data_IF_820362735123
#
_entry.id   IF_820362735123
#
_cell.length_a   1.000
_cell.length_b   1.000
_cell.length_c   1.000
_cell.angle_alpha   90.00
_cell.angle_beta   90.00
_cell.angle_gamma   90.00
#
_symmetry.space_group_name_H-M   'P 1'
#
loop_
_entity.id
_entity.type
_entity.pdbx_description
1 polymer ?
#
# COMPACT_ATOMS: atom_id res chain seq x y z
N UNK A 1 -4.51 -21.61 -24.16
CA UNK A 1 -3.89 -20.50 -25.19
C UNK A 1 -3.53 -19.14 -24.57
N UNK A 2 -2.27 -19.60 -25.60
CA UNK A 2 -1.40 -18.71 -25.56
C UNK A 2 -1.09 -17.53 -24.66
N UNK A 3 -0.64 -18.03 -23.28
CA UNK A 3 0.29 -17.41 -22.59
C UNK A 3 1.49 -16.46 -23.08
N UNK A 4 1.28 -15.56 -23.67
CA UNK A 4 2.28 -14.32 -24.62
C UNK A 4 3.47 -14.43 -23.25
N UNK A 5 4.50 -15.04 -24.27
CA UNK A 5 5.97 -15.30 -22.83
C UNK A 5 6.03 -14.22 -22.94
N UNK A 6 6.53 -12.75 -22.05
CA UNK A 6 7.07 -11.31 -22.42
C UNK A 6 8.37 -11.70 -22.85
N UNK A 7 8.72 -11.06 -23.64
CA UNK A 7 10.04 -10.87 -24.41
C UNK A 7 11.24 -9.77 -23.64
N UNK A 8 12.14 -10.30 -23.00
CA UNK A 8 13.49 -9.56 -22.30
C UNK A 8 14.39 -9.33 -23.57
N UNK A 9 15.15 -8.24 -23.86
CA UNK A 9 16.20 -7.89 -24.55
C UNK A 9 16.95 -7.47 -23.75
N UNK A 10 18.35 -8.07 -23.87
CA UNK A 10 19.31 -7.71 -22.90
C UNK A 10 20.96 -7.63 -24.02
N UNK A 11 21.07 -6.75 -23.99
CA UNK A 11 22.69 -6.38 -24.66
C UNK A 11 23.97 -6.78 -24.24
N UNK A 12 24.91 -7.37 -25.04
CA UNK A 12 26.08 -7.85 -24.81
C UNK A 12 26.73 -7.10 -24.12
N UNK A 13 27.41 -7.07 -23.22
CA UNK A 13 28.24 -6.21 -22.28
C UNK A 13 27.83 -5.36 -21.22
N UNK A 14 26.08 -5.95 -21.24
CA UNK A 14 25.00 -4.83 -20.52
C UNK A 14 24.61 -6.00 -19.48
N UNK A 15 23.93 -6.00 -18.38
CA UNK A 15 23.56 -6.41 -17.57
C UNK A 15 21.64 -6.09 -17.48
N UNK A 16 20.67 -6.75 -17.56
CA UNK A 16 19.35 -6.79 -17.11
C UNK A 16 18.82 -8.03 -16.32
N UNK A 17 18.18 -6.87 -15.07
CA UNK A 17 17.78 -6.74 -14.09
C UNK A 17 16.34 -7.03 -13.77
N UNK A 18 16.25 -8.56 -13.44
CA UNK A 18 14.31 -8.91 -13.34
C UNK A 18 13.94 -9.09 -12.07
N UNK A 19 13.23 -7.82 -11.86
CA UNK A 19 12.93 -7.93 -10.51
C UNK A 19 11.45 -8.82 -10.10
N UNK A 20 11.63 -9.56 -9.23
CA UNK A 20 10.13 -10.14 -8.59
C UNK A 20 9.15 -9.48 -8.01
N UNK A 21 8.27 -9.80 -7.34
CA UNK A 21 7.50 -9.03 -6.16
C UNK A 21 7.85 -9.74 -4.92
N UNK A 22 8.05 -8.55 -4.35
CA UNK A 22 8.90 -8.33 -2.74
C UNK A 22 7.69 -9.53 -2.11
N UNK A 23 8.90 -9.85 -1.22
CA UNK A 23 8.78 -11.51 -0.55
C UNK A 23 8.41 -12.90 -0.98
N UNK A 24 8.34 -12.77 -2.19
CA UNK A 24 8.34 -14.11 -3.38
C UNK A 24 9.87 -14.24 -3.38
N UNK A 25 9.84 -15.87 -3.18
CA UNK A 25 11.14 -16.86 -3.07
C UNK A 25 11.30 -17.45 -4.26
N UNK A 26 12.24 -17.49 -4.85
CA UNK A 26 12.63 -18.15 -6.16
C UNK A 26 13.04 -19.72 -5.53
N UNK A 27 12.34 -20.96 -6.34
CA UNK A 27 12.59 -21.82 -5.96
C UNK A 27 13.42 -22.66 -6.96
N UNK A 28 13.42 -22.63 -8.07
CA UNK A 28 14.63 -22.86 -9.60
C UNK A 28 14.53 -22.14 -10.66
N UNK A 29 15.83 -22.16 -11.09
CA UNK A 29 16.09 -21.43 -12.29
C UNK A 29 16.22 -22.60 -13.58
N UNK A 30 15.21 -21.80 -14.68
CA UNK A 30 15.66 -23.20 -15.77
C UNK A 30 16.08 -22.48 -17.06
N UNK A 31 17.24 -22.52 -17.56
CA UNK A 31 17.54 -22.11 -18.95
C UNK A 31 17.95 -22.55 -19.97
N UNK A 32 17.18 -22.44 -21.00
CA UNK A 32 17.47 -22.98 -22.53
C UNK A 32 18.66 -23.45 -23.18
N UNK A 33 19.44 -22.33 -22.78
CA UNK A 33 21.00 -21.89 -23.28
C UNK A 33 21.60 -21.44 -22.07
N UNK A 34 22.19 -22.76 -21.66
CA UNK A 34 23.43 -22.41 -20.42
C UNK A 34 24.85 -21.80 -20.41
N UNK A 35 24.94 -22.00 -21.92
CA UNK A 35 26.19 -21.62 -22.77
C UNK A 35 26.49 -20.36 -22.88
N UNK A 36 25.71 -19.50 -23.13
CA UNK A 36 25.64 -18.35 -24.28
C UNK A 36 24.86 -17.44 -23.28
N UNK A 37 24.45 -18.00 -22.10
CA UNK A 37 23.67 -16.77 -20.87
C UNK A 37 23.99 -17.00 -19.40
N UNK A 38 23.99 -15.98 -18.50
CA UNK A 38 24.73 -16.10 -17.23
C UNK A 38 23.55 -15.69 -16.77
N UNK A 39 22.56 -15.97 -15.64
CA UNK A 39 21.72 -15.92 -14.90
C UNK A 39 22.30 -15.84 -13.36
N UNK A 40 22.25 -15.40 -12.99
CA UNK A 40 22.82 -15.10 -11.19
C UNK A 40 21.49 -14.50 -10.45
N UNK A 41 21.14 -15.09 -9.24
CA UNK A 41 20.15 -14.27 -8.42
C UNK A 41 20.95 -13.38 -7.79
N UNK A 42 20.11 -12.47 -7.10
CA UNK A 42 20.61 -11.37 -6.48
C UNK A 42 19.21 -10.96 -5.47
N UNK A 43 19.55 -10.15 -4.18
CA UNK A 43 18.40 -9.76 -2.97
C UNK A 43 19.03 -8.77 -2.64
N UNK A 44 17.59 -8.26 -2.35
CA UNK A 44 17.80 -6.59 -2.03
C UNK A 44 16.78 -6.26 -0.67
N UNK A 45 16.70 -5.47 -0.03
CA UNK A 45 15.82 -4.99 1.09
C UNK A 45 16.41 -6.30 2.00
N UNK A 46 15.49 -6.23 3.36
CA UNK A 46 15.42 -7.39 4.29
C UNK A 46 14.19 -7.67 4.80
N UNK A 47 13.98 -9.20 5.44
CA UNK A 47 12.68 -9.68 5.98
C UNK A 47 11.83 -9.00 4.58
N UNK A 48 10.20 -8.73 5.14
CA UNK A 48 9.03 -8.48 4.65
C UNK A 48 9.41 -7.66 3.28
N UNK A 49 10.29 -6.85 3.04
CA UNK A 49 10.84 -5.96 2.21
C UNK A 49 11.63 -6.16 1.10
N UNK A 50 11.95 -8.04 1.18
CA UNK A 50 13.29 -8.52 0.66
C UNK A 50 12.67 -8.86 -0.86
N UNK A 51 13.41 -8.51 -1.94
CA UNK A 51 13.07 -8.23 -2.82
C UNK A 51 14.11 -9.46 -3.80
N UNK A 52 14.03 -10.51 -4.96
CA UNK A 52 14.32 -11.25 -5.43
C UNK A 52 14.47 -10.66 -6.78
N UNK A 53 16.16 -10.69 -7.59
CA UNK A 53 16.30 -10.59 -8.58
C UNK A 53 17.11 -11.31 -9.43
N UNK A 54 16.95 -11.74 -10.93
CA UNK A 54 17.58 -12.82 -11.55
C UNK A 54 18.24 -11.71 -12.61
N UNK A 55 19.86 -11.59 -12.55
CA UNK A 55 20.43 -10.68 -13.25
C UNK A 55 20.98 -11.28 -14.51
N UNK A 56 20.90 -11.02 -15.51
CA UNK A 56 20.47 -11.80 -16.54
C UNK A 56 21.92 -10.90 -17.96
N UNK A 57 22.70 -11.98 -18.18
CA UNK A 57 24.12 -11.49 -19.20
C UNK A 57 24.04 -12.43 -20.52
N UNK A 58 24.00 -11.91 -21.47
CA UNK A 58 24.17 -12.47 -23.00
C UNK A 58 25.33 -12.57 -22.78
N UNK A 59 25.92 -13.68 -23.66
CA UNK A 59 27.22 -13.81 -24.25
C UNK A 59 27.70 -13.25 -25.49
N UNK A 60 27.36 -13.41 -26.43
CA UNK A 60 26.90 -13.53 -28.17
C UNK A 60 25.51 -12.44 -28.17
N UNK A 61 25.74 -11.91 -28.99
CA UNK A 61 24.55 -10.97 -29.76
C UNK A 61 23.49 -12.35 -30.91
N UNK A 62 22.41 -11.69 -30.80
CA UNK A 62 21.40 -12.49 -31.89
C UNK A 62 20.85 -13.99 -31.15
N UNK A 63 21.16 -14.21 -29.76
CA UNK A 63 20.72 -15.47 -29.18
C UNK A 63 19.50 -14.87 -28.63
N UNK A 64 18.93 -16.36 -28.79
CA UNK A 64 17.55 -16.35 -27.90
C UNK A 64 16.68 -17.68 -27.48
N UNK A 65 16.66 -17.44 -25.98
CA UNK A 65 16.69 -18.58 -25.36
C UNK A 65 15.10 -18.59 -24.44
N UNK A 66 14.67 -19.61 -23.66
CA UNK A 66 13.79 -19.34 -22.27
C UNK A 66 14.33 -19.24 -21.44
N UNK A 67 13.70 -18.52 -20.48
CA UNK A 67 14.15 -18.75 -19.00
C UNK A 67 12.74 -19.20 -18.65
N UNK A 68 12.63 -20.16 -17.42
CA UNK A 68 11.51 -20.64 -16.92
C UNK A 68 11.77 -20.59 -14.87
N UNK A 69 11.20 -19.25 -14.42
CA UNK A 69 12.16 -19.70 -12.95
C UNK A 69 10.56 -20.05 -12.11
N UNK A 70 10.65 -20.78 -11.22
CA UNK A 70 10.01 -21.06 -10.17
C UNK A 70 10.01 -20.36 -9.29
N UNK A 71 8.81 -20.27 -8.51
CA UNK A 71 9.10 -19.56 -7.13
C UNK A 71 7.51 -20.57 -6.03
N UNK A 72 7.45 -19.41 -5.03
CA UNK A 72 6.69 -20.20 -3.86
C UNK A 72 5.18 -19.23 -4.11
N UNK A 73 5.09 -18.54 -5.37
CA UNK A 73 3.86 -17.85 -5.85
C UNK A 73 3.25 -18.49 -6.77
N UNK A 74 3.95 -18.58 -8.04
CA UNK A 74 3.53 -18.86 -9.60
C UNK A 74 5.41 -19.15 -10.08
N UNK A 75 5.01 -19.40 -11.28
CA UNK A 75 6.10 -19.92 -12.30
C UNK A 75 5.75 -18.56 -14.00
N UNK A 76 7.21 -18.06 -13.88
CA UNK A 76 7.49 -17.38 -14.87
C UNK A 76 8.14 -17.87 -16.00
N UNK A 77 7.67 -17.69 -17.30
CA UNK A 77 7.76 -18.53 -18.67
C UNK A 77 8.31 -17.18 -19.53
N UNK A 78 9.42 -16.94 -19.42
CA UNK A 78 10.02 -15.85 -20.21
C UNK A 78 11.14 -16.09 -21.29
N UNK A 79 11.27 -14.95 -22.70
CA UNK A 79 11.67 -15.74 -23.37
C UNK A 79 12.92 -14.44 -23.64
N UNK A 80 14.43 -14.80 -23.54
CA UNK A 80 15.01 -13.78 -23.46
C UNK A 80 15.94 -13.80 -24.82
N UNK A 81 15.99 -12.44 -25.43
CA UNK A 81 16.55 -12.03 -26.88
C UNK A 81 17.97 -11.08 -26.36
N UNK A 82 19.07 -11.71 -27.17
CA UNK A 82 20.49 -10.70 -26.68
C UNK A 82 20.17 -9.34 -28.50
N UNK A 83 20.79 -8.72 -27.96
CA UNK A 83 20.72 -7.38 -28.61
C UNK A 83 22.35 -6.96 -28.95
N UNK A 84 22.61 -6.11 -30.24
CA UNK A 84 24.11 -5.37 -30.21
C UNK A 84 23.98 -4.36 -28.95
N UNK A 85 22.82 -3.44 -28.88
CA UNK A 85 22.67 -2.05 -28.30
C UNK A 85 21.36 -2.10 -27.90
N UNK A 86 20.47 -2.51 -28.19
CA UNK A 86 19.03 -2.06 -27.17
C UNK A 86 19.06 -3.01 -26.40
N UNK A 87 18.53 -2.52 -25.09
CA UNK A 87 18.41 -3.52 -23.50
C UNK A 87 17.44 -3.07 -22.53
N UNK A 88 16.82 -3.84 -22.14
CA UNK A 88 15.98 -3.75 -21.05
C UNK A 88 17.14 -3.69 -19.37
N UNK A 89 17.20 -2.96 -18.91
CA UNK A 89 18.34 -2.63 -18.00
C UNK A 89 17.32 -2.76 -16.37
N UNK A 90 15.94 -2.81 -16.45
CA UNK A 90 15.07 -3.47 -15.67
C UNK A 90 13.76 -3.32 -16.42
N UNK A 91 13.76 -4.38 -15.45
CA UNK A 91 11.90 -4.61 -16.02
C UNK A 91 11.21 -5.73 -14.45
N UNK A 92 10.15 -5.59 -14.77
CA UNK A 92 9.43 -5.94 -13.35
C UNK A 92 8.20 -6.29 -13.85
N UNK A 93 7.89 -6.91 -13.04
CA UNK A 93 6.28 -7.42 -13.10
C UNK A 93 5.26 -6.97 -12.29
N UNK A 94 4.09 -6.59 -12.65
CA UNK A 94 2.54 -5.83 -12.72
C UNK A 94 2.33 -6.77 -12.00
N UNK A 95 1.69 -6.73 -10.90
CA UNK A 95 0.56 -7.68 -10.08
C UNK A 95 -0.80 -7.55 -10.05
N UNK A 96 -1.86 -7.67 -10.65
CA UNK A 96 -2.95 -6.93 -10.46
C UNK A 96 -3.80 -7.45 -9.12
N UNK A 97 -3.69 -8.42 -8.80
CA UNK A 97 -4.14 -8.97 -7.17
C UNK A 97 -3.48 -8.28 -6.27
N UNK A 98 -1.99 -7.84 -6.32
CA UNK A 98 -1.92 -7.07 -5.21
C UNK A 98 -2.38 -5.40 -5.51
N UNK A 99 -2.10 -4.82 -6.43
CA UNK A 99 -3.17 -3.50 -6.65
C UNK A 99 -4.52 -3.71 -6.19
N UNK A 100 -4.53 -4.65 -5.98
CA UNK A 100 -6.48 -4.70 -6.19
C UNK A 100 -6.15 -4.89 -4.52
N UNK A 101 -5.71 -5.45 -3.70
CA UNK A 101 -5.69 -5.77 -2.78
C UNK A 101 -5.18 -4.60 -1.70
N UNK A 102 -4.11 -3.70 -2.14
CA UNK A 102 -3.78 -2.06 -1.77
C UNK A 102 -4.86 -1.00 -1.83
N UNK A 103 -5.52 -1.34 -2.99
CA UNK A 103 -6.94 -0.58 -3.06
C UNK A 103 -7.71 -0.54 -2.11
N UNK A 104 -8.19 -2.28 -2.17
CA UNK A 104 -9.00 -2.51 -0.91
C UNK A 104 -8.62 -1.75 0.53
N UNK A 105 -7.29 -1.88 0.83
CA UNK A 105 -6.75 -1.78 1.85
C UNK A 105 -7.00 -0.10 2.39
N UNK A 106 -6.74 0.99 1.30
CA UNK A 106 -6.83 1.83 1.06
C UNK A 106 -8.63 2.88 1.76
N UNK A 107 -8.88 2.09 0.55
CA UNK A 107 -10.50 2.02 0.72
C UNK A 107 -10.99 1.88 2.31
N UNK A 108 -11.03 0.89 3.16
CA UNK A 108 -10.97 0.31 4.51
C UNK A 108 -10.33 0.78 5.31
N UNK A 109 -9.53 1.79 5.03
CA UNK A 109 -8.67 2.51 6.09
C UNK A 109 -9.73 4.34 6.00
N UNK A 110 -10.13 4.62 4.81
CA UNK A 110 -10.36 5.31 4.73
C UNK A 110 -12.11 5.26 5.57
N UNK A 111 -12.06 4.57 4.95
CA UNK A 111 -13.89 3.94 5.59
C UNK A 111 -14.01 3.84 7.04
N UNK A 112 -13.28 3.43 7.70
CA UNK A 112 -12.75 3.38 9.35
C UNK A 112 -12.85 4.79 9.62
N UNK A 113 -11.86 5.68 9.18
CA UNK A 113 -11.53 7.05 9.24
C UNK A 113 -13.09 7.77 9.26
N UNK A 114 -13.69 7.63 8.54
CA UNK A 114 -15.16 8.50 8.10
C UNK A 114 -16.10 8.44 9.52
N UNK A 115 -16.26 6.43 9.69
CA UNK A 115 -17.22 5.99 10.56
C UNK A 115 -16.37 6.24 12.13
N UNK A 116 -15.53 6.82 11.95
CA UNK A 116 -14.72 7.21 13.48
C UNK A 116 -15.09 8.22 13.88
N UNK A 117 -14.75 9.13 12.69
CA UNK A 117 -14.99 10.63 12.42
C UNK A 117 -16.91 11.28 13.18
N UNK A 118 -17.54 9.74 12.29
CA UNK A 118 -19.03 9.98 12.30
C UNK A 118 -19.54 9.47 13.94
N UNK A 119 -18.78 8.75 14.23
CA UNK A 119 -19.26 8.26 15.55
C UNK A 119 -18.88 9.08 17.17
N UNK A 120 -18.00 9.98 16.77
CA UNK A 120 -17.21 11.10 17.48
C UNK A 120 -17.67 12.74 17.08
N UNK A 121 -18.63 12.64 16.22
CA UNK A 121 -19.37 13.47 15.88
C UNK A 121 -21.01 14.07 16.86
N UNK A 122 -21.38 14.78 17.69
CA UNK A 122 -22.48 15.05 17.99
C UNK A 122 -23.75 15.38 17.02
N UNK A 123 -24.98 14.00 17.05
CA UNK A 123 -26.27 13.64 16.19
C UNK A 123 -26.74 15.36 16.19
N UNK A 124 -26.97 16.02 17.51
CA UNK A 124 -27.30 17.18 17.59
C UNK A 124 -27.03 18.47 16.94
N UNK A 125 -25.59 18.63 17.13
CA UNK A 125 -24.60 20.22 16.31
C UNK A 125 -24.07 19.32 15.47
N UNK A 126 -23.38 18.40 15.26
CA UNK A 126 -22.60 18.17 14.34
C UNK A 126 -21.20 18.56 14.39
N UNK A 127 -20.91 18.83 15.95
CA UNK A 127 -19.76 18.90 16.11
C UNK A 127 -19.23 17.38 16.43
N UNK A 128 -17.14 18.06 16.12
CA UNK A 128 -16.56 16.84 16.69
C UNK A 128 -15.94 16.33 17.84
N UNK A 129 -16.09 15.50 18.55
CA UNK A 129 -16.20 15.36 20.35
C UNK A 129 -14.72 15.62 20.23
N UNK A 130 -13.60 15.70 19.39
CA UNK A 130 -12.32 15.39 19.34
C UNK A 130 -11.75 17.04 19.40
N UNK A 131 -12.61 17.86 19.08
CA UNK A 131 -12.39 19.53 19.03
C UNK A 131 -12.81 20.27 20.39
N UNK A 132 -13.69 19.40 21.20
CA UNK A 132 -14.31 19.97 22.14
C UNK A 132 -14.01 20.03 23.32
N UNK A 133 -12.99 21.38 24.23
CA UNK A 133 -13.08 21.54 25.45
C UNK A 133 -13.76 21.06 26.57
N UNK A 134 -13.53 20.21 27.53
CA UNK A 134 -14.69 20.06 28.39
C UNK A 134 -13.89 20.20 29.93
N UNK A 135 -13.04 21.21 29.69
CA UNK A 135 -12.26 21.75 30.85
C UNK A 135 -12.90 22.75 31.93
N UNK A 136 -14.23 22.85 31.86
CA UNK A 136 -14.88 23.71 32.45
C UNK A 136 -15.79 22.88 34.06
N UNK A 137 -15.21 23.66 35.19
CA UNK A 137 -16.32 23.15 36.30
C UNK A 137 -17.27 24.66 36.59
N UNK A 138 -18.36 23.30 36.96
CA UNK A 138 -19.32 24.23 37.11
C UNK A 138 -19.60 24.20 39.00
N UNK A 139 -20.04 25.38 39.61
CA UNK A 139 -20.28 25.19 40.58
C UNK A 139 -21.46 25.99 41.28
N UNK A 140 -22.20 25.87 42.29
CA UNK A 140 -23.04 26.21 42.88
C UNK A 140 -24.11 25.06 42.70
N UNK A 141 -25.48 26.12 43.49
CA UNK A 141 -26.69 25.25 44.10
C UNK A 141 -27.85 25.52 42.99
N UNK A 142 -27.93 26.60 42.33
CA UNK A 142 -29.19 27.03 41.84
C UNK A 142 -29.62 25.58 40.89
N UNK A 143 -31.12 25.97 40.48
CA UNK A 143 -31.98 25.04 40.63
C UNK A 143 -31.28 24.66 38.96
N UNK A 144 -31.31 26.06 38.17
CA UNK A 144 -31.05 25.93 36.74
C UNK A 144 -29.51 25.89 36.57
N UNK A 145 -28.93 24.95 37.34
CA UNK A 145 -27.31 24.75 36.85
C UNK A 145 -27.10 24.00 35.97
N UNK A 146 -26.02 24.59 35.31
CA UNK A 146 -25.92 23.91 33.99
C UNK A 146 -25.52 22.40 33.84
N UNK A 147 -26.11 21.74 33.27
CA UNK A 147 -25.57 20.01 32.98
C UNK A 147 -24.29 19.94 32.40
N UNK A 148 -23.80 20.49 31.60
CA UNK A 148 -22.27 20.77 31.08
C UNK A 148 -22.54 21.90 30.32
N UNK A 149 -20.57 22.62 30.39
CA UNK A 149 -20.32 23.44 29.87
C UNK A 149 -19.24 23.09 28.58
N UNK A 150 -19.14 23.44 27.31
CA UNK A 150 -17.93 22.76 26.66
C UNK A 150 -17.41 24.12 25.58
N UNK A 151 -16.58 24.50 24.99
CA UNK A 151 -15.74 24.86 23.93
C UNK A 151 -15.70 24.33 22.74
N UNK A 152 -16.09 24.79 21.52
CA UNK A 152 -15.82 24.08 19.99
C UNK A 152 -14.37 25.07 19.70
N UNK A 153 -14.13 25.74 20.09
CA UNK A 153 -12.49 26.38 19.81
C UNK A 153 -13.30 27.86 19.29
N UNK A 154 -14.26 28.01 18.89
CA UNK A 154 -14.81 29.39 18.85
C UNK A 154 -16.08 29.79 19.44
N UNK A 155 -16.56 28.91 20.54
CA UNK A 155 -18.17 29.50 20.68
C UNK A 155 -18.02 28.52 22.64
N UNK A 156 -18.57 28.79 23.25
CA UNK A 156 -18.63 27.99 24.66
C UNK A 156 -20.40 27.64 24.34
N UNK A 157 -20.64 26.54 24.56
CA UNK A 157 -21.74 26.13 24.94
C UNK A 157 -21.98 25.66 25.73
N UNK A 158 -23.25 25.80 26.59
CA UNK A 158 -23.88 25.77 27.63
C UNK A 158 -25.13 24.99 27.55
N UNK A 159 -25.01 23.46 28.25
CA UNK A 159 -26.17 22.55 28.13
C UNK A 159 -27.08 22.72 29.18
N UNK A 160 -28.10 23.31 29.41
CA UNK A 160 -29.49 23.74 30.57
C UNK A 160 -30.24 22.66 30.93
N UNK A 161 -30.83 22.10 31.83
CA UNK A 161 -31.61 21.14 32.23
C UNK A 161 -32.83 21.50 31.31
N UNK A 162 -33.42 20.39 31.22
CA UNK A 162 -34.82 20.20 30.08
C UNK A 162 -35.78 21.24 31.10
N UNK A 163 -35.66 21.10 32.56
CA UNK A 163 -36.92 22.29 33.09
C UNK A 163 -36.21 23.40 32.96
N UNK A 164 -35.05 24.27 32.28
CA UNK A 164 -34.73 25.52 32.50
C UNK A 164 -35.48 26.25 32.14
N UNK A 165 -36.57 26.17 30.89
CA UNK A 165 -37.74 26.31 30.21
C UNK A 165 -38.90 26.66 30.93
N UNK A 166 -39.02 26.08 32.11
CA UNK A 166 -40.17 26.39 33.33
C UNK A 166 -39.24 27.58 34.51
N UNK A 167 -38.49 27.40 34.71
CA UNK A 167 -38.11 28.91 35.84
C UNK A 167 -37.38 29.97 34.92
N UNK A 168 -38.09 31.20 35.43
CA UNK A 168 -37.29 32.33 35.01
C UNK A 168 -36.30 32.99 35.07
N UNK A 169 -35.07 33.05 33.86
CA UNK A 169 -33.86 33.48 34.59
C UNK A 169 -33.87 34.88 35.45
N UNK A 170 -32.69 34.62 36.48
CA UNK A 170 -32.62 35.94 37.62
C UNK A 170 -32.23 37.01 36.59
#
# INVERSE_FOLDING_TARGET
>A
FGAQQPSIVCAVLQVCDIQLQPGEQVNSIHLGDQVRWQVEPAITGRGASEVQHLIVKPLDVGLETSLVVTTDRRTYHLRLRSHRQEFMPRVAFIYPEDAQAKWEAVKLRENRAVQIKQARTLPATGEYLGDLDFLYSVSGTAAWKPLRVYNDGKKTIIQMPTTFSQHEAP
#
